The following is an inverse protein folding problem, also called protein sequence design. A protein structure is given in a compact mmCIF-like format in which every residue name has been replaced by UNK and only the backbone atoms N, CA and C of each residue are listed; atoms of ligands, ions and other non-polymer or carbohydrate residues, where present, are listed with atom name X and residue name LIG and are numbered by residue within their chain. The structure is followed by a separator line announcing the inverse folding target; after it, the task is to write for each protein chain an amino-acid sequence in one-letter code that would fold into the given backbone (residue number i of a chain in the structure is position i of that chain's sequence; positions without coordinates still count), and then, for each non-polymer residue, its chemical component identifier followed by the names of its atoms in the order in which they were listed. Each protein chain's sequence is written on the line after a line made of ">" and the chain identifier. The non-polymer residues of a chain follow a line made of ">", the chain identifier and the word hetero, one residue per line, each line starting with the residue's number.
data_IF_902167678048
#
_entry.id   IF_902167678048
#
_cell.length_a   1.000
_cell.length_b   1.000
_cell.length_c   1.000
_cell.angle_alpha   90.00
_cell.angle_beta   90.00
_cell.angle_gamma   90.00
#
_symmetry.space_group_name_H-M   'P 1'
#
loop_
_entity.id
_entity.type
_entity.pdbx_description
1 polymer ?
#
# COMPACT_ATOMS: atom_id res chain seq x y z
N UNK A 1 3.44 1.73 19.39
CA UNK A 1 3.44 0.54 18.97
C UNK A 1 2.58 0.32 17.65
N UNK A 2 3.12 0.04 16.46
CA UNK A 2 2.22 0.26 15.66
C UNK A 2 1.31 -1.25 15.06
N UNK A 3 0.31 -1.10 15.00
CA UNK A 3 -0.81 -2.00 14.31
C UNK A 3 -1.19 -1.69 12.69
N UNK A 4 -1.72 -2.65 12.04
CA UNK A 4 -2.49 -2.89 11.12
C UNK A 4 -3.67 -3.36 11.20
N UNK A 5 -4.73 -2.57 10.54
CA UNK A 5 -5.83 -3.38 9.77
C UNK A 5 -6.51 -3.03 9.08
N UNK A 6 -7.61 -3.99 8.47
CA UNK A 6 -7.75 -4.38 7.19
C UNK A 6 -9.46 -3.43 7.33
N UNK A 7 -9.67 -2.79 6.00
CA UNK A 7 -10.43 -2.42 5.76
C UNK A 7 -11.16 -2.56 4.45
N UNK A 8 -12.40 -2.98 4.33
CA UNK A 8 -12.77 -3.12 2.95
C UNK A 8 -13.51 -1.54 2.16
N UNK A 9 -12.92 -1.47 0.81
CA UNK A 9 -12.89 -0.73 0.03
C UNK A 9 -13.99 0.59 -0.01
N UNK A 10 -15.33 -0.01 0.37
CA UNK A 10 -16.50 0.35 0.22
C UNK A 10 -17.03 0.37 1.87
N UNK A 11 -15.83 0.47 2.86
CA UNK A 11 -16.71 0.67 4.10
C UNK A 11 -16.91 2.15 4.31
N UNK A 12 -17.53 2.66 5.14
CA UNK A 12 -17.69 4.23 5.63
C UNK A 12 -16.46 4.59 6.79
N UNK A 13 -16.14 3.48 7.56
CA UNK A 13 -14.61 3.08 8.41
C UNK A 13 -13.39 3.81 7.70
N UNK A 14 -13.27 3.33 6.58
CA UNK A 14 -12.42 3.91 5.87
C UNK A 14 -12.20 5.37 5.53
N UNK A 15 -13.17 6.32 5.16
CA UNK A 15 -13.07 7.59 4.74
C UNK A 15 -12.74 8.25 5.90
N UNK A 16 -13.31 7.55 7.33
CA UNK A 16 -13.13 8.24 8.59
C UNK A 16 -11.44 8.09 8.86
N UNK A 17 -11.07 6.91 8.73
CA UNK A 17 -9.52 6.90 9.20
C UNK A 17 -8.70 7.64 8.01
N UNK A 18 -8.78 7.52 6.67
CA UNK A 18 -7.64 8.11 5.35
C UNK A 18 -8.24 9.38 4.98
N UNK A 19 -9.36 9.51 5.06
CA UNK A 19 -9.86 11.33 4.77
C UNK A 19 -8.74 12.21 5.21
N UNK A 20 -7.97 12.73 6.19
CA UNK A 20 -7.11 13.24 6.52
C UNK A 20 -6.04 13.51 5.74
N UNK A 21 -5.35 12.23 5.28
CA UNK A 21 -4.01 12.01 4.47
C UNK A 21 -4.26 12.35 3.26
N UNK A 22 -5.45 11.87 2.43
CA UNK A 22 -5.69 11.56 1.61
C UNK A 22 -5.93 13.07 0.64
N UNK A 23 -6.67 13.78 1.37
CA UNK A 23 -6.48 15.14 1.46
C UNK A 23 -5.79 15.77 1.61
N UNK A 24 -4.60 15.75 2.30
CA UNK A 24 -3.10 16.61 2.43
C UNK A 24 -2.48 16.68 1.21
N UNK A 25 -2.56 17.70 1.13
CA UNK A 25 -1.31 18.47 -0.32
C UNK A 25 -0.27 18.06 -0.24
N UNK A 26 0.69 17.96 0.67
CA UNK A 26 2.50 17.09 1.08
C UNK A 26 2.15 15.38 0.87
N UNK A 27 0.85 14.68 0.41
CA UNK A 27 0.58 13.40 0.78
C UNK A 27 0.47 13.27 -0.51
N UNK A 28 -0.84 13.91 -1.11
CA UNK A 28 -0.74 14.00 -2.60
C UNK A 28 0.05 14.10 -3.69
N UNK A 29 1.08 15.37 -2.97
CA UNK A 29 2.58 15.63 -3.95
C UNK A 29 3.22 14.77 -4.02
N UNK A 30 3.89 13.54 -2.76
CA UNK A 30 4.46 12.81 -2.81
C UNK A 30 3.40 11.45 -3.74
N UNK A 31 2.27 11.51 -4.15
CA UNK A 31 1.36 10.66 -4.95
C UNK A 31 1.41 11.08 -6.33
N UNK A 32 2.57 12.51 -6.45
CA UNK A 32 2.52 13.05 -7.98
C UNK A 32 0.70 13.55 -8.26
N UNK A 33 0.17 14.04 -7.46
CA UNK A 33 -1.28 14.51 -7.55
C UNK A 33 -2.24 14.14 -8.06
N UNK A 34 -2.13 12.52 -8.16
CA UNK A 34 -2.77 11.53 -8.27
C UNK A 34 -3.96 11.44 -7.35
N UNK A 35 -5.46 10.87 -7.56
CA UNK A 35 -5.92 11.07 -6.16
C UNK A 35 -6.23 9.88 -6.01
N UNK A 36 -6.52 9.20 -4.55
CA UNK A 36 -6.41 7.86 -4.45
C UNK A 36 -8.22 7.65 -4.31
N UNK A 37 -8.28 6.71 -5.04
CA UNK A 37 -9.01 5.89 -5.55
C UNK A 37 -9.69 4.25 -4.69
N UNK A 38 -11.01 4.05 -4.71
CA UNK A 38 -11.35 2.87 -3.68
C UNK A 38 -12.36 2.53 -4.43
N UNK A 39 -12.76 1.00 -4.61
CA UNK A 39 -13.92 0.27 -5.32
C UNK A 39 -14.11 -0.85 -4.00
N UNK A 40 -15.50 -1.77 -4.49
CA UNK A 40 -15.50 -3.01 -4.01
C UNK A 40 -14.42 -3.89 -3.70
N UNK A 41 -13.42 -3.35 -4.93
CA UNK A 41 -12.17 -4.36 -5.27
C UNK A 41 -11.11 -4.10 -4.30
N UNK A 42 -11.17 -2.85 -3.47
CA UNK A 42 -9.91 -2.58 -2.60
C UNK A 42 -10.45 -3.44 -1.52
N UNK A 43 -9.21 -3.70 -0.60
CA UNK A 43 -9.21 -3.88 0.48
C UNK A 43 -7.62 -3.03 1.44
N UNK A 44 -7.70 -2.51 2.00
CA UNK A 44 -7.46 -1.34 2.55
C UNK A 44 -6.11 -1.67 3.73
N UNK A 45 -5.06 -1.99 3.67
CA UNK A 45 -4.40 -2.06 5.24
C UNK A 45 -3.59 -1.21 5.82
N UNK A 46 -4.23 -0.73 7.14
CA UNK A 46 -3.98 0.60 7.54
C UNK A 46 -2.94 0.63 8.46
N UNK A 47 -1.99 1.29 8.76
CA UNK A 47 -0.90 1.29 9.93
C UNK A 47 -1.63 2.59 10.99
N UNK A 48 -1.93 2.00 12.36
CA UNK A 48 -2.00 3.43 12.75
C UNK A 48 -1.05 2.84 14.42
N UNK A 49 -0.62 4.08 14.76
CA UNK A 49 0.43 4.44 15.95
C UNK A 49 -0.47 4.90 16.82
N UNK A 50 -1.30 4.42 18.15
CA UNK A 50 -1.97 5.15 18.77
C UNK A 50 -3.37 5.06 18.56
N UNK A 51 -2.96 6.55 17.84
CA UNK A 51 -4.53 6.91 17.44
C UNK A 51 -4.70 7.65 16.06
N UNK A 52 -3.10 7.41 15.33
CA UNK A 52 -3.06 8.34 14.36
C UNK A 52 -2.63 6.96 13.01
N UNK A 53 -3.02 7.03 12.04
CA UNK A 53 -2.73 6.74 10.59
C UNK A 53 -1.39 7.20 10.04
N UNK A 54 -0.63 6.15 10.37
CA UNK A 54 1.11 6.73 9.96
C UNK A 54 1.27 5.76 8.45
N UNK A 55 0.01 5.21 7.83
CA UNK A 55 0.32 4.55 6.51
C UNK A 55 -0.77 3.64 6.18
N UNK A 56 -0.75 4.00 5.19
CA UNK A 56 -1.78 2.65 4.76
C UNK A 56 -1.46 2.12 2.99
N UNK A 57 -1.87 1.19 2.75
CA UNK A 57 -1.44 -0.03 1.47
C UNK A 57 -2.82 0.02 1.08
N UNK A 58 -3.41 0.43 -0.02
CA UNK A 58 -4.15 -0.20 -0.96
C UNK A 58 -4.37 -1.45 -1.57
N UNK A 59 -4.99 -2.65 -1.57
CA UNK A 59 -4.53 -4.07 -2.57
C UNK A 59 -5.81 -4.06 -3.28
N UNK A 60 -6.15 -3.72 -4.64
CA UNK A 60 -6.75 -4.20 -5.60
C UNK A 60 -7.18 -5.84 -5.80
N UNK A 61 -8.03 -6.28 -5.91
CA UNK A 61 -8.20 -7.46 -6.38
C UNK A 61 -8.57 -7.70 -7.84
N UNK A 62 -7.87 -7.76 -8.80
CA UNK A 62 -8.14 -8.40 -10.33
C UNK A 62 -8.51 -9.87 -10.99
N UNK A 63 -8.75 -9.72 -11.49
CA UNK A 63 -8.83 -11.04 -12.81
C UNK A 63 -7.55 -11.85 -12.73
N UNK A 64 -6.39 -11.08 -12.60
CA UNK A 64 -5.26 -11.69 -12.88
C UNK A 64 -4.05 -11.62 -11.47
N UNK A 65 -4.39 -11.24 -10.85
CA UNK A 65 -3.70 -11.55 -9.08
C UNK A 65 -4.28 -10.13 -8.63
N UNK A 66 -3.68 -9.55 -7.27
CA UNK A 66 -3.71 -8.32 -5.93
C UNK A 66 -2.88 -7.31 -6.82
N UNK A 67 -2.89 -5.69 -6.97
CA UNK A 67 -2.22 -4.89 -6.92
C UNK A 67 -1.97 -3.70 -6.22
N UNK A 68 -0.77 -3.58 -5.88
CA UNK A 68 -0.51 -2.51 -4.64
C UNK A 68 -0.13 -1.24 -5.23
N UNK A 69 -0.62 -0.21 -5.33
CA UNK A 69 -0.59 1.24 -5.89
C UNK A 69 -1.11 1.93 -4.84
N UNK A 70 0.03 3.26 -5.22
CA UNK A 70 -1.13 4.73 -4.51
C UNK A 70 -1.01 4.31 -3.36
N UNK A 71 -0.02 3.72 -2.29
CA UNK A 71 0.31 3.50 -0.84
C UNK A 71 1.55 4.66 -0.48
N UNK A 72 0.78 5.15 1.20
CA UNK A 72 1.95 5.66 2.23
C UNK A 72 2.07 5.65 3.04
N UNK A 73 3.18 6.13 3.33
CA UNK A 73 3.97 5.84 4.68
C UNK A 73 4.79 7.00 5.47
N UNK A 74 4.23 7.57 6.54
CA UNK A 74 4.70 8.83 7.20
C UNK A 74 6.04 8.85 7.29
N UNK A 75 7.22 9.74 6.56
CA UNK A 75 8.68 9.95 6.66
C UNK A 75 9.13 8.76 6.32
N UNK A 76 8.52 8.35 5.10
CA UNK A 76 9.37 7.09 4.77
C UNK A 76 9.54 5.83 5.68
N UNK A 77 8.72 5.50 6.12
CA UNK A 77 9.30 4.90 7.45
C UNK A 77 8.97 3.62 7.52
N UNK A 78 10.81 2.91 7.18
CA UNK A 78 10.85 1.47 6.73
C UNK A 78 9.99 0.24 7.79
N UNK A 79 10.37 0.47 8.93
CA UNK A 79 10.07 -0.47 9.43
C UNK A 79 7.56 -0.16 9.36
N UNK A 80 7.30 0.53 9.03
CA UNK A 80 5.92 0.74 8.75
C UNK A 80 5.39 0.61 7.52
N UNK A 81 6.67 0.51 6.42
CA UNK A 81 5.98 0.17 5.29
C UNK A 81 6.32 -1.08 5.29
N UNK A 82 6.86 -2.17 6.00
CA UNK A 82 7.81 -3.82 6.27
C UNK A 82 6.41 -4.19 6.57
N UNK A 83 5.81 -3.48 7.74
CA UNK A 83 4.94 -4.15 8.39
C UNK A 83 3.44 -4.17 7.64
N UNK A 84 3.26 -3.11 6.99
CA UNK A 84 1.55 -3.01 5.70
C UNK A 84 2.24 -3.83 4.58
N UNK A 85 3.63 -4.54 4.06
CA UNK A 85 3.81 -5.60 3.31
C UNK A 85 3.66 -6.68 3.77
N UNK A 86 4.08 -7.07 5.00
CA UNK A 86 3.55 -8.51 5.76
C UNK A 86 2.72 -8.53 5.82
N UNK A 87 1.66 -7.59 6.18
CA UNK A 87 0.08 -7.65 6.47
C UNK A 87 -0.58 -7.86 5.52
N UNK A 88 -0.25 -7.32 4.38
CA UNK A 88 -0.62 -8.24 2.78
C UNK A 88 -0.52 -9.53 2.65
N UNK A 89 0.81 -10.03 2.88
CA UNK A 89 1.13 -11.12 2.32
C UNK A 89 0.32 -11.86 3.07
N UNK A 90 0.13 -11.73 4.66
CA UNK A 90 -0.93 -12.57 5.33
C UNK A 90 -2.02 -12.59 5.12
N UNK A 91 -2.48 -11.61 4.43
CA UNK A 91 -4.03 -11.95 4.39
C UNK A 91 -4.34 -12.38 2.42
N UNK A 92 -3.55 -12.22 1.85
CA UNK A 92 -3.72 -12.62 0.10
C UNK A 92 -3.33 -13.96 0.09
N UNK A 93 -2.83 -14.62 1.33
CA UNK A 93 -2.35 -16.08 1.07
C UNK A 93 -0.57 -16.24 -0.09
N UNK A 94 -0.60 -17.56 0.35
CA UNK A 94 0.82 -17.83 -1.09
C UNK A 94 0.34 -18.04 -2.26
N UNK A 95 -0.84 -18.38 -2.64
CA UNK A 95 -1.37 -18.48 -4.17
C UNK A 95 -1.68 -17.50 -4.95
N UNK A 96 -1.62 -16.20 -4.69
CA UNK A 96 -2.27 -14.75 -5.12
C UNK A 96 -0.54 -14.13 -5.99
N UNK A 97 -0.44 -14.16 -7.07
CA UNK A 97 -0.03 -13.71 -7.70
C UNK A 97 -0.13 -11.90 -7.53
N UNK A 98 0.63 -11.06 -7.12
CA UNK A 98 0.89 -9.76 -6.12
C UNK A 98 1.67 -8.53 -6.95
N UNK A 99 0.89 -7.79 -7.85
CA UNK A 99 2.18 -6.80 -8.70
C UNK A 99 2.30 -5.49 -7.21
N UNK A 100 2.99 -4.95 -7.62
CA UNK A 100 3.36 -3.51 -6.60
C UNK A 100 4.00 -2.14 -7.47
N UNK A 101 2.98 -0.96 -7.79
CA UNK A 101 3.63 -0.20 -8.02
C UNK A 101 4.65 0.62 -6.63
N UNK A 102 5.76 1.01 -7.21
CA UNK A 102 6.85 1.06 -5.96
C UNK A 102 7.51 2.19 -6.18
N UNK A 103 7.71 3.16 -5.42
CA UNK A 103 8.56 4.63 -4.80
C UNK A 103 9.77 3.79 -5.54
N UNK A 104 10.90 4.84 -6.13
CA UNK A 104 12.33 4.21 -6.10
C UNK A 104 12.99 3.80 -4.69
N UNK A 105 12.82 4.65 -3.92
CA UNK A 105 13.14 5.16 -2.24
C UNK A 105 12.64 3.68 -1.62
N UNK A 106 11.41 3.21 -2.14
CA UNK A 106 11.21 1.90 -1.43
C UNK A 106 11.47 0.47 -1.80
N UNK A 107 12.37 0.45 -3.08
CA UNK A 107 12.73 -0.68 -3.75
C UNK A 107 12.88 -2.01 -2.81
N UNK A 108 14.12 -1.23 -2.05
CA UNK A 108 15.06 -2.42 -1.21
C UNK A 108 14.23 -2.98 0.43
N UNK A 109 12.90 -2.29 0.12
CA UNK A 109 11.82 -2.77 1.11
C UNK A 109 10.94 -3.66 0.59
N UNK A 110 10.52 -3.73 -0.82
CA UNK A 110 9.91 -4.93 -1.04
C UNK A 110 10.81 -5.96 -2.23
N UNK A 111 11.86 -5.53 -1.89
CA UNK A 111 13.14 -6.77 -2.25
C UNK A 111 13.22 -7.64 -1.23
N UNK A 112 13.57 -7.11 0.12
CA UNK A 112 13.42 -7.97 1.44
C UNK A 112 12.25 -8.91 1.48
N UNK A 113 10.84 -8.59 0.96
CA UNK A 113 9.92 -9.27 1.15
C UNK A 113 9.30 -10.24 -0.05
N UNK A 114 10.11 -10.35 -0.76
CA UNK A 114 10.44 -11.46 -1.71
C UNK A 114 9.85 -10.73 -3.59
N UNK A 115 9.40 -9.67 -3.43
CA UNK A 115 9.23 -9.24 -4.83
C UNK A 115 10.82 -8.69 -5.93
N UNK A 116 10.21 -9.28 -6.97
CA UNK A 116 11.04 -9.06 -8.10
C UNK A 116 10.61 -7.86 -9.00
N UNK A 117 11.81 -7.01 -9.55
CA UNK A 117 12.21 -6.03 -10.32
C UNK A 117 10.86 -6.29 -11.80
N UNK A 118 9.87 -5.82 -12.33
CA UNK A 118 9.37 -5.85 -13.69
C UNK A 118 9.83 -5.23 -14.33
N UNK A 119 10.00 -3.72 -14.36
CA UNK A 119 10.33 -2.56 -15.30
C UNK A 119 10.51 -1.33 -14.16
N UNK A 120 11.47 -0.65 -14.76
CA UNK A 120 11.68 0.57 -14.07
C UNK A 120 11.04 2.02 -14.63
N UNK A 121 10.43 2.68 -14.15
CA UNK A 121 10.40 4.36 -14.90
C UNK A 121 11.25 4.90 -13.60
N UNK A 122 11.26 6.61 -14.08
CA UNK A 122 11.78 7.64 -13.63
C UNK A 122 11.93 7.82 -11.60
N UNK A 123 10.92 7.58 -11.43
CA UNK A 123 9.88 7.95 -10.05
C UNK A 123 9.47 6.52 -9.19
N UNK A 124 9.20 5.40 -10.38
CA UNK A 124 8.17 4.09 -9.44
C UNK A 124 8.97 3.43 -10.50
N UNK A 125 9.22 1.56 -9.47
CA UNK A 125 9.46 0.40 -10.46
C UNK A 125 7.95 -0.52 -9.86
N UNK A 126 7.85 -0.80 -10.94
CA UNK A 126 7.09 -2.18 -11.02
C UNK A 126 7.56 -3.04 -10.73
N UNK A 127 7.06 -3.96 -9.70
CA UNK A 127 7.60 -5.56 -8.88
C UNK A 127 6.44 -6.39 -8.55
N UNK A 128 6.96 -7.67 -8.92
CA UNK A 128 5.58 -9.17 -9.48
C UNK A 128 6.19 -9.44 -7.74
N UNK A 129 5.75 -10.56 -7.46
CA UNK A 129 5.81 -11.27 -6.53
C UNK A 129 5.18 -12.75 -6.80
N UNK A 130 5.33 -13.79 -7.49
CA UNK A 130 5.24 -15.03 -8.04
C UNK A 130 5.00 -15.75 -6.78
N UNK A 131 4.30 -17.34 -7.07
CA UNK A 131 3.95 -17.96 -5.97
C UNK A 131 5.29 -18.12 -5.07
#
# INVERSE_FOLDING_TARGET
>A
MIQTIQVQGTEKRLYQLIAPLVMNPDVLSANNNYPFKTTEQYVWFIAIDKKSVVGFMPVEHRRSGCVINNYYVSGDNRETLSLLISSVLEAIGKEVRLFAVVMVNHQAVFEEHGFIMEKAWKRYVKMQKDE
#
